data_IF_878232101730
#
_entry.id   IF_878232101730
#
_cell.length_a   1.000
_cell.length_b   1.000
_cell.length_c   1.000
_cell.angle_alpha   90.00
_cell.angle_beta   90.00
_cell.angle_gamma   90.00
#
_symmetry.space_group_name_H-M   'P 1'
#
loop_
_entity.id
_entity.type
_entity.pdbx_description
1 polymer ?
#
# COMPACT_ATOMS: atom_id res chain seq x y z
N UNK A 1 -15.04 16.48 48.71
CA UNK A 1 -15.50 15.38 47.90
C UNK A 1 -15.86 15.07 46.16
N UNK A 2 -14.90 14.84 46.15
CA UNK A 2 -14.54 14.11 44.39
C UNK A 2 -14.92 13.18 44.39
N UNK A 3 -16.55 13.04 42.94
CA UNK A 3 -16.50 11.83 42.69
C UNK A 3 -15.54 11.75 41.49
N UNK A 4 -15.16 10.20 41.93
CA UNK A 4 -14.91 9.48 40.78
C UNK A 4 -15.75 8.67 39.57
N UNK A 5 -15.31 9.31 38.41
CA UNK A 5 -16.00 8.62 37.44
C UNK A 5 -15.67 6.96 37.50
N UNK A 6 -16.15 6.12 37.24
CA UNK A 6 -15.95 4.78 37.02
C UNK A 6 -16.07 4.36 35.28
N UNK A 7 -15.28 4.18 34.83
CA UNK A 7 -14.80 3.53 34.11
C UNK A 7 -15.34 2.21 33.58
N UNK A 8 -16.37 2.06 32.68
CA UNK A 8 -17.12 0.87 31.83
C UNK A 8 -15.53 -0.30 31.66
N UNK A 9 -16.26 -1.52 32.46
CA UNK A 9 -15.39 -2.47 30.95
C UNK A 9 -15.60 -2.76 30.29
N UNK A 10 -14.86 -3.00 28.85
CA UNK A 10 -15.40 -3.35 27.70
C UNK A 10 -14.57 -2.62 26.35
N UNK A 11 -13.70 -1.49 26.41
CA UNK A 11 -13.64 -0.98 25.37
C UNK A 11 -11.73 -1.51 25.18
N UNK A 12 -11.22 -1.62 24.31
CA UNK A 12 -10.09 -1.88 23.71
C UNK A 12 -9.28 -0.71 24.00
N UNK A 13 -8.67 -0.22 24.80
CA UNK A 13 -7.84 0.91 25.12
C UNK A 13 -6.88 1.30 23.90
N UNK A 14 -6.94 2.06 23.20
CA UNK A 14 -6.33 2.30 22.23
C UNK A 14 -5.04 2.22 22.58
N UNK A 15 -3.93 1.13 22.36
CA UNK A 15 -2.33 0.73 22.08
C UNK A 15 -1.73 2.13 21.75
N UNK A 16 -1.41 3.24 23.20
CA UNK A 16 -0.70 3.79 22.98
C UNK A 16 0.29 3.71 22.03
N UNK A 17 1.22 4.41 21.36
CA UNK A 17 2.43 4.21 20.70
C UNK A 17 3.71 3.93 21.64
N UNK A 18 4.26 2.90 21.40
CA UNK A 18 5.22 3.06 22.19
C UNK A 18 6.70 4.50 21.71
N UNK A 19 6.51 4.74 23.04
CA UNK A 19 7.26 6.53 23.15
C UNK A 19 8.76 6.89 22.79
N UNK A 20 9.17 5.25 22.99
CA UNK A 20 10.74 5.34 22.62
C UNK A 20 10.85 4.12 22.11
N UNK A 21 11.94 3.73 21.15
CA UNK A 21 12.62 2.18 20.68
C UNK A 21 11.67 1.04 21.26
N UNK A 22 11.75 -0.01 21.19
CA UNK A 22 11.58 -1.26 22.06
C UNK A 22 13.05 -1.78 22.09
N UNK A 23 13.14 -2.50 22.71
CA UNK A 23 14.32 -3.94 22.90
C UNK A 23 14.09 -4.75 21.60
N UNK A 24 15.06 -5.47 21.69
CA UNK A 24 14.24 -6.33 20.70
C UNK A 24 13.85 -7.82 20.69
N UNK A 25 14.04 -8.06 22.25
CA UNK A 25 12.82 -8.91 23.09
C UNK A 25 11.53 -8.59 22.67
N UNK A 26 11.08 -7.00 23.31
CA UNK A 26 10.47 -6.21 23.32
C UNK A 26 9.48 -6.61 21.72
N UNK A 27 10.24 -5.90 20.84
CA UNK A 27 10.19 -5.93 19.45
C UNK A 27 9.52 -7.05 18.92
N UNK A 28 10.08 -8.23 18.96
CA UNK A 28 9.51 -9.63 18.76
C UNK A 28 8.75 -10.16 19.42
N UNK A 29 8.52 -10.19 20.55
CA UNK A 29 7.19 -10.78 21.46
C UNK A 29 5.70 -10.07 21.53
N UNK A 30 5.94 -8.33 21.12
CA UNK A 30 4.52 -7.70 21.06
C UNK A 30 4.35 -7.25 19.18
N UNK A 31 5.33 -6.85 18.39
CA UNK A 31 4.65 -6.41 17.04
C UNK A 31 4.66 -7.24 16.13
N UNK A 32 6.71 -8.45 16.35
CA UNK A 32 6.78 -9.61 14.95
C UNK A 32 6.22 -10.46 15.22
N UNK A 33 5.93 -10.87 15.87
CA UNK A 33 5.84 -12.55 16.21
C UNK A 33 4.07 -12.28 16.22
N UNK A 34 3.09 -11.39 16.41
CA UNK A 34 2.14 -11.38 16.42
C UNK A 34 1.04 -10.78 15.33
N UNK A 35 2.24 -10.54 14.18
CA UNK A 35 2.64 -9.90 12.82
C UNK A 35 1.11 -8.37 12.91
N UNK A 36 1.62 -7.33 14.41
CA UNK A 36 1.05 -6.40 14.44
C UNK A 36 1.72 -4.97 13.94
N UNK A 37 1.60 -3.88 13.41
CA UNK A 37 2.36 -2.59 12.94
C UNK A 37 2.17 -1.66 13.97
N UNK A 38 3.06 -1.38 14.34
CA UNK A 38 3.51 0.05 15.32
C UNK A 38 4.10 1.27 15.01
N UNK A 39 3.78 2.47 15.07
CA UNK A 39 4.56 3.62 15.40
C UNK A 39 4.74 3.88 16.68
N UNK A 40 6.49 4.26 15.82
CA UNK A 40 7.64 4.41 17.30
C UNK A 40 7.88 5.88 16.69
N UNK A 41 7.31 6.67 17.71
CA UNK A 41 7.38 8.46 17.96
C UNK A 41 8.32 9.02 18.42
N UNK A 42 9.52 8.12 18.59
CA UNK A 42 11.24 8.79 18.88
C UNK A 42 12.57 7.92 18.37
N UNK A 43 11.97 7.29 17.23
CA UNK A 43 12.55 6.25 16.49
C UNK A 43 14.17 6.67 16.33
N UNK A 44 14.21 7.93 15.72
CA UNK A 44 15.44 7.95 14.93
C UNK A 44 16.09 9.93 15.92
N UNK A 45 16.13 10.11 16.85
CA UNK A 45 16.25 11.61 17.62
C UNK A 45 17.72 11.84 17.09
N UNK A 46 18.71 10.67 17.18
CA UNK A 46 20.34 10.72 16.91
C UNK A 46 20.59 11.13 15.29
N UNK A 47 19.82 10.88 13.87
CA UNK A 47 20.05 11.19 12.47
C UNK A 47 20.27 12.38 13.19
N UNK A 48 21.18 12.51 11.86
CA UNK A 48 21.75 13.99 11.78
C UNK A 48 20.58 14.70 10.44
N UNK A 49 19.83 13.41 9.35
CA UNK A 49 18.86 13.99 9.28
C UNK A 49 17.68 14.85 9.09
N UNK A 50 17.70 14.58 10.72
CA UNK A 50 15.85 15.44 10.92
C UNK A 50 16.63 16.82 10.85
N UNK A 51 17.82 17.12 11.20
CA UNK A 51 18.38 18.53 10.51
C UNK A 51 19.06 19.07 9.15
N UNK A 52 19.37 17.91 9.07
CA UNK A 52 20.42 18.55 7.58
C UNK A 52 19.29 18.38 6.43
N UNK A 53 18.26 17.91 6.18
CA UNK A 53 17.31 17.65 5.24
C UNK A 53 16.47 18.24 5.36
N UNK A 54 15.79 18.68 6.23
CA UNK A 54 14.82 20.20 5.69
C UNK A 54 14.84 21.19 5.23
N UNK A 55 16.33 21.76 4.56
CA UNK A 55 16.33 22.24 3.37
C UNK A 55 17.23 21.54 2.49
N UNK A 56 16.04 21.82 1.08
CA UNK A 56 16.61 21.35 -0.30
C UNK A 56 18.11 21.97 -0.32
N UNK A 57 19.20 22.58 0.10
CA UNK A 57 20.16 23.20 0.12
C UNK A 57 21.14 22.31 -0.01
N UNK A 58 20.67 21.37 1.37
CA UNK A 58 22.06 20.50 1.69
C UNK A 58 21.80 19.45 1.06
N UNK A 59 20.52 18.75 0.19
CA UNK A 59 21.02 17.44 -0.48
C UNK A 59 20.96 17.96 -1.87
N UNK A 60 20.87 18.75 -2.32
CA UNK A 60 21.63 19.63 -3.62
C UNK A 60 23.00 19.83 -3.80
N UNK A 61 23.31 20.26 -2.87
CA UNK A 61 25.24 20.19 -2.81
C UNK A 61 25.60 18.80 -2.13
N UNK A 62 25.15 17.83 -1.56
CA UNK A 62 25.93 17.23 -1.00
C UNK A 62 25.54 15.79 -1.97
N UNK A 63 24.69 15.62 -2.62
CA UNK A 63 24.02 15.23 -4.29
C UNK A 63 24.62 15.69 -5.16
N UNK A 64 25.15 16.88 -5.57
CA UNK A 64 25.24 17.49 -7.33
C UNK A 64 25.60 16.60 -7.95
N UNK A 65 26.13 15.70 -7.98
CA UNK A 65 27.16 14.97 -9.35
C UNK A 65 26.37 13.61 -9.40
N UNK A 66 25.29 13.52 -8.19
CA UNK A 66 24.75 12.13 -8.43
C UNK A 66 23.49 11.91 -9.32
N UNK A 67 23.47 10.91 -9.88
CA UNK A 67 22.42 10.86 -10.86
C UNK A 67 21.47 9.30 -10.25
N UNK A 68 20.33 9.71 -10.37
CA UNK A 68 19.24 9.61 -9.89
C UNK A 68 17.88 8.91 -10.27
N UNK A 69 17.04 7.81 -10.45
CA UNK A 69 16.11 7.77 -11.01
C UNK A 69 14.64 8.52 -10.90
N UNK A 70 14.47 9.29 -11.89
CA UNK A 70 13.65 10.37 -11.44
C UNK A 70 12.16 9.43 -12.48
N UNK A 71 11.19 9.47 -11.37
CA UNK A 71 9.62 7.86 -11.94
C UNK A 71 8.57 9.22 -12.70
N UNK A 72 8.08 9.80 -13.64
CA UNK A 72 7.32 10.13 -13.93
C UNK A 72 6.12 9.00 -14.25
N UNK A 73 4.72 10.07 -13.99
CA UNK A 73 3.46 9.54 -14.31
C UNK A 73 2.67 10.68 -14.87
N UNK A 74 1.31 9.98 -15.70
CA UNK A 74 0.59 11.02 -15.66
C UNK A 74 -0.47 11.82 -14.60
N UNK A 75 -0.60 11.03 -14.13
CA UNK A 75 -1.55 10.76 -12.87
C UNK A 75 -0.90 10.58 -11.15
N UNK A 76 0.33 10.64 -10.93
CA UNK A 76 0.96 10.22 -9.77
C UNK A 76 0.12 8.75 -9.26
N UNK A 77 0.01 7.94 -9.92
CA UNK A 77 -0.23 6.88 -10.07
C UNK A 77 1.29 5.57 -10.47
N UNK A 78 2.15 5.55 -9.99
CA UNK A 78 2.80 4.11 -10.48
C UNK A 78 2.61 3.46 -9.99
N UNK A 79 2.88 1.60 -10.57
CA UNK A 79 2.32 0.74 -10.15
C UNK A 79 0.43 0.18 -9.67
N UNK A 80 0.16 0.74 -11.01
CA UNK A 80 -1.45 0.85 -10.55
C UNK A 80 -2.18 0.40 -12.07
N UNK A 81 -3.31 0.23 -11.83
CA UNK A 81 -4.37 0.01 -12.68
C UNK A 81 -4.44 0.77 -13.37
N UNK A 82 -4.58 0.98 -15.05
CA UNK A 82 -4.50 2.06 -15.73
C UNK A 82 -5.82 1.06 -16.85
N UNK A 83 -6.28 1.83 -17.97
CA UNK A 83 -6.95 1.56 -18.95
C UNK A 83 -5.72 0.76 -20.15
N UNK A 84 -6.29 -0.45 -20.82
CA UNK A 84 -5.49 -0.88 -21.74
C UNK A 84 -4.84 -0.10 -22.81
N UNK A 85 -4.27 0.19 -23.60
CA UNK A 85 -4.33 1.33 -24.70
C UNK A 85 -4.78 1.48 -25.79
N UNK A 86 -5.14 -0.38 -26.12
CA UNK A 86 -5.70 -0.60 -27.30
C UNK A 86 -7.39 -0.89 -27.19
N UNK A 87 -7.66 -1.21 -25.82
CA UNK A 87 -8.94 -1.73 -25.57
C UNK A 87 -9.34 -0.88 -23.75
N UNK A 88 -9.53 0.47 -24.10
CA UNK A 88 -10.34 0.91 -22.97
C UNK A 88 -11.03 0.04 -21.98
N UNK A 89 -11.89 -1.12 -21.92
CA UNK A 89 -12.91 -1.73 -21.52
C UNK A 89 -12.03 -2.74 -20.51
N UNK A 90 -10.64 -2.59 -20.89
CA UNK A 90 -9.30 -3.43 -19.93
C UNK A 90 -8.64 -3.06 -19.55
N UNK A 91 -7.98 -3.61 -18.40
CA UNK A 91 -7.05 -2.92 -17.65
C UNK A 91 -5.65 -3.28 -17.60
N UNK A 92 -4.67 -2.74 -17.50
CA UNK A 92 -3.22 -3.24 -17.47
C UNK A 92 -2.46 -2.48 -15.94
N UNK A 93 -1.11 -2.83 -15.95
CA UNK A 93 -0.68 -2.89 -14.86
C UNK A 93 0.16 -1.70 -15.39
N UNK A 94 0.61 -0.54 -14.96
CA UNK A 94 1.54 0.31 -15.23
C UNK A 94 2.21 0.71 -14.24
N UNK A 95 3.28 0.67 -14.73
CA UNK A 95 4.73 1.29 -14.14
C UNK A 95 5.17 2.79 -14.49
N UNK A 96 5.72 3.39 -14.00
CA UNK A 96 6.43 4.65 -14.33
C UNK A 96 7.29 4.69 -15.62
N UNK A 97 7.33 5.82 -16.26
CA UNK A 97 8.46 6.31 -16.77
C UNK A 97 9.56 6.65 -16.17
N UNK A 98 11.13 5.76 -16.41
CA UNK A 98 11.70 6.27 -15.36
C UNK A 98 13.08 6.79 -16.44
N UNK A 99 13.87 7.93 -15.87
CA UNK A 99 15.00 8.52 -16.42
C UNK A 99 15.84 8.67 -15.07
N UNK A 100 17.20 8.54 -15.92
CA UNK A 100 17.91 8.87 -14.98
C UNK A 100 18.50 10.18 -14.63
N UNK A 101 18.65 11.39 -14.28
CA UNK A 101 19.32 12.70 -14.03
C UNK A 101 20.00 12.72 -12.85
N UNK A 102 20.56 14.22 -13.12
CA UNK A 102 21.44 14.43 -11.47
C UNK A 102 20.55 14.80 -11.20
N UNK A 103 20.58 14.91 -9.70
CA UNK A 103 20.11 15.13 -8.23
C UNK A 103 19.58 16.29 -8.43
N UNK A 104 20.08 17.48 -8.29
CA UNK A 104 19.44 18.33 -8.50
C UNK A 104 18.27 18.76 -9.55
N UNK A 105 18.28 18.58 -10.97
CA UNK A 105 17.40 18.73 -11.87
C UNK A 105 15.93 17.41 -11.12
N UNK A 106 16.74 16.73 -11.36
CA UNK A 106 15.13 15.41 -10.65
C UNK A 106 14.55 16.24 -9.82
N UNK A 107 15.09 16.79 -8.46
CA UNK A 107 14.63 17.68 -7.38
C UNK A 107 13.69 18.79 -8.06
N UNK A 108 14.75 19.38 -9.02
CA UNK A 108 13.71 20.63 -9.29
C UNK A 108 11.89 20.37 -10.34
N UNK A 109 12.22 18.81 -10.55
CA UNK A 109 11.10 18.18 -11.15
C UNK A 109 9.82 17.63 -10.21
N UNK A 110 10.73 17.34 -9.45
CA UNK A 110 9.58 17.05 -8.09
C UNK A 110 9.06 18.07 -7.69
N UNK A 111 9.92 19.38 -7.20
CA UNK A 111 9.38 20.55 -6.68
C UNK A 111 8.03 21.32 -7.70
N UNK A 112 8.10 21.22 -9.12
CA UNK A 112 7.34 21.50 -10.28
C UNK A 112 6.08 20.64 -10.44
N UNK A 113 6.05 19.11 -9.55
CA UNK A 113 5.05 18.37 -10.11
C UNK A 113 3.86 18.94 -9.13
N UNK A 114 2.83 18.43 -10.85
CA UNK A 114 1.55 19.28 -10.63
C UNK A 114 1.01 20.44 -11.07
N UNK A 115 2.24 21.28 -11.60
CA UNK A 115 1.82 22.49 -12.32
C UNK A 115 1.58 22.07 -13.71
N UNK A 116 2.24 21.15 -14.23
CA UNK A 116 2.33 20.61 -15.82
C UNK A 116 1.78 19.21 -15.34
N UNK A 117 0.94 18.20 -15.94
CA UNK A 117 0.63 17.38 -16.36
C UNK A 117 1.06 16.10 -16.36
N UNK A 118 2.46 16.79 -15.01
CA UNK A 118 3.08 15.25 -15.33
C UNK A 118 3.46 15.23 -13.31
N UNK A 119 3.76 13.95 -12.89
CA UNK A 119 3.23 14.00 -11.42
C UNK A 119 4.93 12.97 -11.26
N UNK A 120 5.67 13.79 -10.55
CA UNK A 120 6.98 13.45 -10.58
C UNK A 120 7.29 13.07 -9.13
N UNK A 121 8.30 12.15 -8.96
CA UNK A 121 9.08 11.50 -7.52
C UNK A 121 10.35 10.76 -7.56
N UNK A 122 11.03 10.61 -6.50
CA UNK A 122 12.14 9.94 -6.30
C UNK A 122 11.59 8.39 -5.74
N UNK A 123 11.10 7.22 -6.23
CA UNK A 123 10.70 6.33 -5.44
C UNK A 123 11.38 5.25 -5.70
N UNK A 124 12.44 4.93 -6.15
CA UNK A 124 13.16 4.12 -6.77
C UNK A 124 13.50 2.67 -5.54
N UNK A 125 12.96 1.66 -5.83
CA UNK A 125 13.36 0.39 -5.27
C UNK A 125 14.35 -0.09 -5.22
N UNK A 126 14.39 -1.00 -4.45
CA UNK A 126 15.92 -2.23 -4.32
C UNK A 126 17.18 -1.50 -3.88
N UNK A 127 17.10 -1.28 -2.66
CA UNK A 127 18.18 -0.59 -1.98
C UNK A 127 19.12 0.83 -2.45
N UNK A 128 17.88 1.17 -3.27
CA UNK A 128 18.12 2.84 -3.67
C UNK A 128 19.21 3.98 -2.65
N UNK A 129 18.53 3.64 -1.52
CA UNK A 129 19.74 4.22 -0.54
C UNK A 129 20.58 3.98 -0.51
N UNK A 130 21.61 3.01 -0.81
CA UNK A 130 22.97 3.27 -0.47
C UNK A 130 23.37 3.14 -2.37
N UNK A 131 22.85 2.39 -3.27
CA UNK A 131 23.53 2.93 -4.69
C UNK A 131 23.25 4.39 -5.24
N UNK A 132 22.07 5.09 -5.23
CA UNK A 132 21.66 6.34 -5.60
C UNK A 132 22.03 7.35 -4.71
N UNK A 133 21.83 7.46 -3.20
CA UNK A 133 21.93 7.93 -2.21
C UNK A 133 22.93 8.13 -1.44
N UNK A 134 24.02 7.09 -1.64
CA UNK A 134 25.21 6.99 -0.72
C UNK A 134 25.92 8.15 0.04
N UNK A 135 26.03 9.41 -0.87
CA UNK A 135 26.60 10.61 -0.32
C UNK A 135 25.95 10.95 1.01
N UNK A 136 24.27 10.95 1.19
CA UNK A 136 23.80 11.07 2.18
C UNK A 136 23.63 9.75 3.40
N UNK A 137 24.17 8.97 3.02
CA UNK A 137 23.82 7.76 3.74
C UNK A 137 24.61 7.68 4.90
N UNK A 138 25.56 8.08 5.57
CA UNK A 138 26.11 8.38 6.75
C UNK A 138 25.21 9.23 7.25
N UNK A 139 23.85 10.09 7.28
CA UNK A 139 22.97 10.81 8.31
C UNK A 139 21.91 9.69 8.39
N UNK A 140 21.61 8.43 7.99
CA UNK A 140 20.71 7.49 8.72
C UNK A 140 21.68 6.29 8.86
N UNK A 141 20.78 5.56 9.86
CA UNK A 141 21.55 4.00 10.45
C UNK A 141 21.42 2.82 8.91
N UNK A 142 22.64 2.08 8.75
CA UNK A 142 22.95 2.05 7.55
C UNK A 142 21.46 0.55 7.93
N UNK A 143 21.42 0.33 9.01
CA UNK A 143 20.23 -1.04 9.44
C UNK A 143 19.81 -0.03 10.42
N UNK A 144 18.38 -0.82 10.90
CA UNK A 144 18.23 -0.63 12.11
C UNK A 144 18.00 -1.44 13.39
N UNK A 145 19.46 -1.31 14.11
CA UNK A 145 20.26 -2.20 14.85
C UNK A 145 18.73 -3.31 15.94
N UNK A 146 18.15 -2.72 16.83
CA UNK A 146 16.94 -3.62 17.30
C UNK A 146 16.11 -4.25 16.50
N UNK A 147 15.99 -4.51 15.40
CA UNK A 147 14.99 -4.85 14.03
C UNK A 147 16.02 -6.44 14.09
N UNK A 148 17.24 -5.20 13.28
CA UNK A 148 17.86 -6.90 12.74
C UNK A 148 18.34 -7.55 12.99
N UNK A 149 18.97 -7.07 14.88
CA UNK A 149 19.23 -8.15 15.90
C UNK A 149 17.69 -8.99 16.21
N UNK A 150 16.56 -8.81 15.89
CA UNK A 150 15.39 -9.42 15.83
C UNK A 150 15.22 -10.40 15.18
N UNK A 151 15.01 -9.86 13.99
CA UNK A 151 14.71 -10.41 12.37
C UNK A 151 15.64 -11.47 11.88
N UNK A 152 17.17 -11.27 12.23
CA UNK A 152 17.86 -11.85 11.64
C UNK A 152 18.46 -12.45 10.24
N UNK A 153 17.91 -11.29 9.39
CA UNK A 153 18.13 -11.33 7.47
C UNK A 153 18.35 -9.81 6.80
N UNK A 154 18.09 -9.94 5.57
CA UNK A 154 18.69 -8.97 5.08
C UNK A 154 17.35 -9.00 3.83
N UNK A 155 16.59 -7.96 3.24
CA UNK A 155 15.54 -7.45 2.88
C UNK A 155 15.33 -8.33 1.30
N UNK A 156 13.97 -8.59 1.34
CA UNK A 156 13.08 -8.76 -0.18
C UNK A 156 11.96 -9.43 0.11
N UNK A 157 10.64 -9.08 -0.87
CA UNK A 157 9.33 -9.29 -0.76
C UNK A 157 8.09 -9.33 -1.71
N UNK A 158 7.40 -9.67 -1.81
CA UNK A 158 6.04 -10.01 -2.87
C UNK A 158 4.50 -10.32 -1.59
N UNK A 159 3.16 -9.76 -1.55
CA UNK A 159 2.03 -10.31 -1.34
C UNK A 159 0.64 -9.97 -2.23
N UNK A 160 -0.84 -10.98 -1.35
CA UNK A 160 -1.49 -10.45 -2.56
C UNK A 160 -3.47 -10.42 -2.18
N UNK A 161 -4.27 -9.31 -2.59
CA UNK A 161 -5.33 -9.24 -2.16
C UNK A 161 -6.18 -8.89 -3.66
N UNK A 162 -7.13 -9.29 -3.73
CA UNK A 162 -7.90 -9.01 -5.03
C UNK A 162 -6.96 -9.53 -6.11
N UNK A 163 -6.24 -10.33 -6.61
CA UNK A 163 -4.84 -10.34 -7.00
C UNK A 163 -5.89 -10.87 -8.49
N UNK A 164 -5.15 -9.85 -9.74
CA UNK A 164 -5.64 -11.18 -10.84
C UNK A 164 -4.27 -10.53 -11.63
N UNK A 165 -4.17 -11.19 -12.89
CA UNK A 165 -2.86 -11.35 -13.39
C UNK A 165 -3.64 -10.01 -14.41
N UNK A 166 -2.51 -9.14 -14.49
CA UNK A 166 -2.83 -7.79 -15.47
C UNK A 166 -1.39 -7.68 -16.43
N UNK A 167 -1.48 -7.57 -17.60
CA UNK A 167 -0.70 -7.08 -18.42
C UNK A 167 0.39 -6.47 -18.18
N UNK A 168 1.20 -6.27 -18.05
CA UNK A 168 2.64 -5.06 -17.63
C UNK A 168 2.35 -3.81 -19.05
N UNK A 169 2.56 -2.94 -18.55
CA UNK A 169 2.79 -1.61 -19.23
C UNK A 169 3.85 -0.68 -18.66
N UNK A 170 3.98 -0.10 -19.62
CA UNK A 170 4.81 1.30 -19.46
C UNK A 170 4.48 2.53 -19.57
N UNK A 171 4.77 3.57 -18.56
CA UNK A 171 4.54 4.90 -18.86
C UNK A 171 5.55 5.19 -19.92
N UNK A 172 5.54 5.90 -21.17
CA UNK A 172 6.60 6.62 -22.11
C UNK A 172 6.05 8.26 -22.17
N UNK A 173 6.71 8.93 -21.46
CA UNK A 173 7.10 10.32 -21.25
C UNK A 173 7.84 10.78 -22.56
N UNK A 174 7.38 11.63 -23.71
CA UNK A 174 7.72 12.57 -24.93
C UNK A 174 8.13 13.79 -24.57
N UNK A 175 9.09 13.75 -24.35
CA UNK A 175 9.83 15.08 -23.70
C UNK A 175 9.64 16.42 -24.94
N UNK A 176 9.55 16.17 -25.97
CA UNK A 176 8.86 17.47 -27.26
C UNK A 176 7.28 18.16 -27.26
N UNK A 177 6.43 17.13 -26.82
CA UNK A 177 5.43 16.77 -26.89
C UNK A 177 4.57 17.18 -25.48
N UNK A 178 5.19 16.98 -24.46
CA UNK A 178 4.61 16.83 -22.72
C UNK A 178 4.42 15.99 -22.77
N UNK A 179 3.68 14.92 -23.59
CA UNK A 179 2.92 14.08 -23.28
C UNK A 179 2.80 12.66 -22.88
N UNK A 180 2.12 11.82 -22.64
CA UNK A 180 2.16 10.39 -22.14
C UNK A 180 1.61 9.41 -22.90
N UNK A 181 2.30 8.15 -23.48
CA UNK A 181 2.12 7.14 -24.15
C UNK A 181 2.04 5.85 -22.98
N UNK A 182 1.62 4.76 -23.17
CA UNK A 182 1.09 3.62 -22.28
C UNK A 182 1.36 2.52 -23.26
N UNK A 183 2.64 1.90 -23.08
CA UNK A 183 2.63 0.95 -23.64
C UNK A 183 2.86 -0.64 -23.02
N UNK A 184 2.05 -1.52 -23.37
CA UNK A 184 2.21 -3.05 -23.14
C UNK A 184 3.80 -3.70 -23.48
N UNK A 185 4.22 -4.06 -22.32
CA UNK A 185 5.64 -4.78 -22.57
C UNK A 185 5.31 -6.01 -24.02
N UNK A 186 6.07 -5.85 -24.80
CA UNK A 186 6.39 -6.97 -26.08
C UNK A 186 7.75 -7.82 -25.68
N UNK A 187 8.15 -9.36 -25.41
CA UNK A 187 6.52 -10.00 -25.08
C UNK A 187 5.39 -9.78 -23.67
N UNK A 188 4.57 -10.05 -23.94
CA UNK A 188 3.81 -9.66 -23.08
C UNK A 188 4.10 -9.99 -21.75
N UNK A 189 4.24 -9.36 -20.61
CA UNK A 189 4.20 -10.05 -19.10
C UNK A 189 3.29 -10.01 -18.75
N UNK A 190 3.02 -10.85 -17.23
CA UNK A 190 1.63 -10.32 -16.52
C UNK A 190 2.45 -10.26 -14.79
N UNK A 191 1.45 -9.06 -14.25
CA UNK A 191 1.79 -9.06 -13.39
C UNK A 191 0.49 -9.01 -12.18
N UNK A 192 0.96 -9.98 -11.08
CA UNK A 192 -0.35 -10.21 -10.23
C UNK A 192 -0.33 -8.81 -9.55
N UNK A 193 -1.63 -8.30 -9.30
CA UNK A 193 -1.77 -7.15 -8.69
C UNK A 193 -3.08 -7.04 -8.45
N UNK A 194 -3.41 -5.80 -6.71
CA UNK A 194 -4.96 -5.96 -6.73
C UNK A 194 -5.91 -5.23 -7.40
N UNK A 195 -6.58 -5.68 -7.75
CA UNK A 195 -8.05 -4.89 -8.20
C UNK A 195 -8.46 -3.73 -7.88
N UNK A 196 -8.92 -3.86 -6.55
CA UNK A 196 -9.23 -3.02 -5.75
C UNK A 196 -8.67 -1.30 -6.13
N UNK A 197 -9.31 -0.06 -5.60
CA UNK A 197 -9.17 1.17 -5.64
C UNK A 197 -9.29 1.27 -4.19
N UNK A 198 -8.43 1.36 -3.35
CA UNK A 198 -9.18 1.77 -1.75
C UNK A 198 -9.34 3.39 -1.80
N UNK A 199 -9.09 3.83 -2.76
CA UNK A 199 -9.69 5.59 -2.29
C UNK A 199 -10.09 6.30 -4.46
N UNK A 200 -11.27 5.50 -4.54
CA UNK A 200 -11.79 5.83 -5.95
C UNK A 200 -12.54 7.30 -5.89
N UNK A 201 -12.63 7.77 -6.72
CA UNK A 201 -12.68 9.00 -7.26
C UNK A 201 -14.49 9.26 -7.09
N UNK A 202 -15.15 10.37 -5.78
CA UNK A 202 -16.34 10.02 -4.99
C UNK A 202 -17.36 9.54 -6.43
N UNK A 203 -17.33 10.25 -7.71
CA UNK A 203 -18.03 9.64 -8.93
C UNK A 203 -17.76 8.10 -9.30
N UNK A 204 -17.05 7.43 -9.06
CA UNK A 204 -16.29 5.87 -9.58
C UNK A 204 -16.81 4.83 -7.79
N UNK A 205 -17.07 5.83 -6.87
CA UNK A 205 -17.30 4.96 -5.55
C UNK A 205 -18.08 3.94 -5.53
N UNK A 206 -19.04 4.38 -6.19
CA UNK A 206 -20.33 3.26 -6.09
C UNK A 206 -20.40 1.98 -7.18
N UNK A 207 -19.59 2.26 -8.29
CA UNK A 207 -19.48 1.16 -9.12
C UNK A 207 -18.01 0.21 -8.53
N UNK A 208 -17.08 0.87 -7.78
CA UNK A 208 -15.86 0.06 -7.27
C UNK A 208 -16.75 -0.77 -6.26
N UNK A 209 -17.34 -0.42 -4.98
CA UNK A 209 -17.99 -0.98 -4.37
C UNK A 209 -19.31 -2.02 -4.93
N UNK A 210 -19.77 -1.81 -6.07
CA UNK A 210 -20.68 -2.78 -6.85
C UNK A 210 -19.40 -3.93 -7.00
N UNK A 211 -18.38 -3.60 -7.37
CA UNK A 211 -17.17 -4.59 -8.10
C UNK A 211 -16.92 -5.68 -6.92
N UNK A 212 -16.25 -4.56 -5.85
CA UNK A 212 -15.44 -5.22 -4.59
C UNK A 212 -16.04 -5.04 -3.46
N UNK A 213 -17.35 -5.45 -2.88
CA UNK A 213 -18.57 -5.59 -2.03
C UNK A 213 -17.89 -6.12 -0.37
N UNK A 214 -17.08 -7.08 -0.39
CA UNK A 214 -16.44 -7.49 0.18
C UNK A 214 -15.58 -6.63 1.00
N UNK A 215 -14.93 -6.16 0.06
CA UNK A 215 -13.61 -4.88 0.95
C UNK A 215 -14.48 -3.90 1.05
N UNK A 216 -15.14 -3.49 0.75
CA UNK A 216 -15.60 -2.33 1.27
C UNK A 216 -17.13 -2.09 2.49
N UNK A 217 -18.04 -3.09 2.26
CA UNK A 217 -18.28 -3.53 3.65
C UNK A 217 -18.22 -4.64 4.80
N UNK A 218 -16.46 -4.78 4.79
CA UNK A 218 -16.20 -5.58 5.78
C UNK A 218 -15.06 -4.68 6.78
N UNK A 219 -14.04 -4.46 7.29
CA UNK A 219 -13.58 -4.19 8.38
C UNK A 219 -12.76 -2.87 7.77
N UNK A 220 -13.08 -1.71 8.32
CA UNK A 220 -12.35 -0.51 8.31
C UNK A 220 -11.00 -1.08 8.05
N UNK A 221 -10.20 -0.12 7.00
CA UNK A 221 -9.09 -0.44 7.39
C UNK A 221 -8.48 0.85 8.51
N UNK A 222 -6.88 0.16 9.08
CA UNK A 222 -6.20 0.87 9.74
C UNK A 222 -5.61 2.28 9.04
N UNK A 223 -5.85 3.65 9.82
CA UNK A 223 -5.00 4.62 9.15
C UNK A 223 -3.85 5.42 10.20
N UNK A 224 -3.06 5.93 9.63
CA UNK A 224 -2.00 6.22 10.55
C UNK A 224 -0.78 7.03 9.37
N UNK A 225 -0.67 8.81 10.14
CA UNK A 225 0.09 9.20 9.55
C UNK A 225 1.17 9.21 10.41
N UNK A 226 2.68 9.43 9.80
CA UNK A 226 3.47 8.74 10.38
C UNK A 226 4.70 10.54 9.57
N UNK A 227 4.76 11.33 11.17
CA UNK A 227 5.82 12.42 11.01
C UNK A 227 7.38 12.40 11.13
N UNK A 228 7.55 13.10 10.70
CA UNK A 228 9.08 13.56 10.60
C UNK A 228 9.51 13.30 11.74
N UNK A 229 10.44 12.13 12.28
CA UNK A 229 11.42 11.63 13.25
C UNK A 229 10.30 10.35 13.75
N UNK A 230 9.17 10.12 13.30
CA UNK A 230 8.85 8.35 13.45
C UNK A 230 8.97 7.69 12.84
N UNK A 231 8.71 6.39 13.20
CA UNK A 231 9.00 5.46 12.44
C UNK A 231 7.55 4.04 12.63
N UNK A 232 7.16 3.83 11.62
CA UNK A 232 7.13 3.12 11.42
C UNK A 232 7.14 1.36 11.17
N UNK A 233 6.79 0.39 12.31
CA UNK A 233 6.64 -0.75 11.38
C UNK A 233 5.64 -1.39 10.98
N UNK A 234 5.61 -1.58 9.61
CA UNK A 234 4.93 -2.11 8.82
C UNK A 234 5.32 -3.87 8.75
N UNK A 235 4.58 -4.58 9.54
CA UNK A 235 4.68 -6.06 8.90
C UNK A 235 4.32 -7.20 7.45
N UNK A 236 5.39 -8.00 8.12
CA UNK A 236 4.99 -8.81 6.61
C UNK A 236 4.14 -9.30 6.25
N UNK A 237 2.92 -9.22 4.75
CA UNK A 237 1.47 -9.35 4.58
C UNK A 237 0.74 -8.16 4.44
N UNK A 238 1.01 -7.49 4.89
CA UNK A 238 -0.02 -6.68 5.35
C UNK A 238 -0.06 -5.46 3.85
N UNK A 239 -1.74 -5.45 3.61
CA UNK A 239 -2.05 -4.79 2.46
C UNK A 239 -1.47 -2.85 3.13
N UNK A 240 -0.82 -2.38 2.41
CA UNK A 240 -1.00 -0.98 2.15
C UNK A 240 -1.45 -0.09 1.21
N UNK A 241 -1.47 1.47 1.62
CA UNK A 241 -1.41 2.56 0.67
C UNK A 241 -1.03 3.56 1.21
N UNK A 242 -0.64 4.14 0.46
CA UNK A 242 0.81 5.44 0.86
C UNK A 242 -0.14 6.14 0.36
N UNK A 243 0.04 7.54 1.32
CA UNK A 243 0.25 9.01 0.48
C UNK A 243 1.04 9.75 1.23
N UNK A 244 1.05 10.89 0.89
CA UNK A 244 2.22 11.78 1.35
C UNK A 244 1.84 13.70 1.07
N UNK A 245 2.28 14.33 1.75
CA UNK A 245 1.64 15.63 2.50
C UNK A 245 2.69 16.38 1.94
N UNK A 246 3.20 17.36 1.24
CA UNK A 246 4.59 17.93 1.16
C UNK A 246 4.60 18.92 2.51
N UNK A 247 5.69 18.98 3.10
CA UNK A 247 6.27 20.20 4.01
C UNK A 247 6.18 21.61 3.95
N UNK A 248 6.16 22.57 4.24
CA UNK A 248 6.72 24.03 4.25
C UNK A 248 7.83 24.16 2.49
N UNK A 249 8.76 23.04 3.18
CA UNK A 249 9.51 23.83 1.52
C UNK A 249 8.68 22.63 0.02
N UNK A 250 7.81 22.18 0.30
CA UNK A 250 7.45 21.19 -1.30
C UNK A 250 7.56 19.96 -0.93
N UNK A 251 8.32 19.40 0.26
CA UNK A 251 8.76 18.04 0.23
C UNK A 251 8.53 16.98 1.39
N UNK A 252 8.17 15.57 0.86
CA UNK A 252 8.05 14.59 2.23
C UNK A 252 9.41 13.58 1.89
N UNK A 253 10.47 13.49 2.69
CA UNK A 253 11.09 12.78 2.54
C UNK A 253 11.33 11.55 3.65
N UNK A 254 11.17 10.45 2.86
CA UNK A 254 11.33 8.76 3.73
C UNK A 254 12.12 8.11 3.64
N UNK A 255 12.78 7.57 4.37
CA UNK A 255 13.48 6.52 4.09
C UNK A 255 12.79 4.97 5.11
N UNK A 256 12.95 3.78 4.03
CA UNK A 256 12.22 2.83 4.71
C UNK A 256 13.16 1.61 4.91
N UNK A 257 13.63 0.69 5.84
CA UNK A 257 14.03 -0.80 5.71
C UNK A 257 13.51 -1.83 5.75
N UNK A 258 13.59 -2.77 4.36
CA UNK A 258 13.32 -3.89 4.38
C UNK A 258 13.60 -5.02 5.37
N UNK A 259 12.81 -5.83 5.29
CA UNK A 259 13.76 -6.98 6.32
C UNK A 259 12.71 -8.32 5.40
N UNK A 260 13.31 -9.44 4.96
CA UNK A 260 13.19 -10.93 4.16
C UNK A 260 11.81 -11.06 5.65
N UNK A 261 10.69 -11.73 5.31
CA UNK A 261 9.98 -12.07 6.03
C UNK A 261 10.51 -13.67 6.73
N UNK A 262 10.01 -14.16 8.01
CA UNK A 262 10.34 -15.70 8.13
C UNK A 262 9.55 -16.26 7.71
N UNK A 263 9.84 -17.25 6.85
CA UNK A 263 9.10 -17.87 5.90
C UNK A 263 8.41 -19.13 7.04
N UNK A 264 7.76 -18.71 8.30
CA UNK A 264 7.11 -19.41 9.09
C UNK A 264 5.70 -20.30 9.32
N UNK A 265 5.27 -20.45 9.90
CA UNK A 265 3.69 -20.95 9.97
C UNK A 265 2.82 -20.05 9.35
N UNK A 266 2.97 -18.83 9.58
CA UNK A 266 2.13 -17.73 9.24
C UNK A 266 1.97 -17.35 7.48
N UNK A 267 3.47 -17.87 6.73
CA UNK A 267 3.04 -17.50 5.22
C UNK A 267 2.42 -19.09 5.07
N UNK A 268 2.94 -19.87 5.28
CA UNK A 268 2.43 -21.49 5.22
C UNK A 268 0.70 -20.97 5.51
N UNK A 269 0.23 -20.58 6.45
CA UNK A 269 -1.32 -20.56 6.34
C UNK A 269 -1.61 -19.25 5.38
N UNK A 270 -0.95 -18.54 5.24
CA UNK A 270 -1.15 -17.01 4.22
C UNK A 270 -1.27 -17.55 2.46
N UNK A 271 -0.44 -18.36 2.63
CA UNK A 271 -0.18 -19.22 1.06
C UNK A 271 -1.65 -20.13 0.94
N UNK A 272 -1.83 -20.66 2.30
CA UNK A 272 -3.29 -21.95 2.81
C UNK A 272 -4.31 -21.27 2.22
N UNK A 273 -4.51 -19.92 2.94
CA UNK A 273 -5.54 -18.92 2.77
C UNK A 273 -5.99 -18.52 1.29
N UNK A 274 -5.03 -18.50 0.26
CA UNK A 274 -4.73 -17.62 -0.98
C UNK A 274 -4.91 -18.97 -1.81
N UNK A 275 -5.20 -20.20 -1.12
CA UNK A 275 -5.30 -21.32 -1.97
C UNK A 275 -6.75 -21.89 -2.12
N UNK A 276 -7.45 -21.61 -0.96
CA UNK A 276 -9.30 -21.77 -1.04
C UNK A 276 -9.72 -21.09 -2.01
N UNK A 277 -10.14 -21.58 -2.61
CA UNK A 277 -11.43 -21.14 -3.52
C UNK A 277 -12.29 -20.32 -3.11
N UNK A 278 -11.94 -19.47 -3.50
CA UNK A 278 -13.57 -18.26 -2.87
C UNK A 278 -15.01 -18.90 -3.52
N UNK A 279 -15.43 -19.42 -3.10
CA UNK A 279 -17.15 -19.34 -3.75
C UNK A 279 -17.59 -18.58 -3.58
N UNK A 280 -17.58 -17.88 -4.59
CA UNK A 280 -18.60 -16.66 -5.76
C UNK A 280 -19.56 -17.57 -6.10
N UNK A 281 -20.48 -17.43 -4.89
CA UNK A 281 -22.33 -17.80 -5.16
C UNK A 281 -21.85 -17.68 -6.73
N UNK A 282 -22.34 -18.50 -6.95
CA UNK A 282 -22.67 -18.41 -8.86
C UNK A 282 -24.10 -17.04 -8.90
N UNK A 283 -23.78 -16.07 -9.29
CA UNK A 283 -25.04 -14.77 -9.81
C UNK A 283 -24.19 -14.33 -10.82
N UNK A 284 -22.93 -14.36 -11.51
CA UNK A 284 -22.38 -12.89 -12.68
C UNK A 284 -22.81 -13.91 -13.45
N UNK A 285 -23.34 -13.90 -14.54
CA UNK A 285 -23.61 -14.00 -16.08
C UNK A 285 -22.53 -14.80 -16.82
N UNK A 286 -22.80 -16.23 -16.98
CA UNK A 286 -21.97 -17.09 -18.09
C UNK A 286 -22.24 -16.28 -19.32
N UNK A 287 -20.89 -15.46 -19.63
CA UNK A 287 -20.32 -15.13 -21.57
C UNK A 287 -19.88 -16.39 -21.73
N UNK A 288 -20.84 -16.53 -22.87
CA UNK A 288 -20.51 -17.74 -23.56
C UNK A 288 -19.10 -17.73 -24.24
N UNK A 289 -17.97 -18.44 -24.00
CA UNK A 289 -17.35 -19.40 -24.99
C UNK A 289 -17.74 -20.50 -25.16
N UNK A 290 -18.18 -20.62 -26.67
CA UNK A 290 -18.11 -21.61 -27.12
C UNK A 290 -17.15 -22.63 -27.52
N UNK A 291 -17.16 -23.36 -26.59
CA UNK A 291 -16.22 -25.22 -26.70
C UNK A 291 -16.94 -25.95 -27.57
N UNK A 292 -15.83 -26.42 -28.47
CA UNK A 292 -16.79 -27.37 -29.48
C UNK A 292 -16.58 -28.82 -28.81
N UNK A 293 -17.99 -29.52 -29.06
CA UNK A 293 -18.04 -30.68 -28.50
C UNK A 293 -16.92 -31.74 -29.00
N UNK A 294 -16.90 -32.50 -27.66
CA UNK A 294 -15.78 -33.82 -28.06
C UNK A 294 -16.85 -34.88 -26.96
N UNK A 295 -17.78 -35.70 -27.18
CA UNK A 295 -18.17 -36.45 -26.28
C UNK A 295 -17.73 -37.46 -25.75
N UNK A 296 -17.57 -37.84 -24.42
CA UNK A 296 -17.93 -39.17 -24.00
C UNK A 296 -19.34 -39.63 -22.42
N UNK A 297 -19.52 -40.60 -22.42
CA UNK A 297 -20.42 -41.14 -22.02
C UNK A 297 -20.84 -40.75 -20.55
N UNK A 298 -22.17 -41.06 -20.58
CA UNK A 298 -23.07 -41.24 -19.21
C UNK A 298 -22.69 -42.55 -18.06
N UNK A 299 -22.77 -42.02 -16.84
CA UNK A 299 -23.39 -43.55 -16.04
C UNK A 299 -23.47 -42.25 -14.47
N UNK A 300 -24.78 -42.36 -14.59
CA UNK A 300 -25.94 -42.92 -13.10
C UNK A 300 -25.15 -42.10 -12.08
N UNK A 301 -25.81 -41.85 -10.82
CA UNK A 301 -27.44 -42.13 -10.15
C UNK A 301 -27.68 -41.39 -9.23
N UNK A 302 -29.18 -41.11 -9.00
CA UNK A 302 -29.71 -40.53 -7.67
C UNK A 302 -29.90 -40.64 -6.70
N UNK A 303 -29.85 -39.43 -5.70
CA UNK A 303 -31.02 -39.20 -4.41
C UNK A 303 -30.25 -38.19 -3.63
N UNK A 304 -31.27 -37.01 -2.83
CA UNK A 304 -32.85 -37.15 -2.59
C UNK A 304 -32.86 -36.10 -1.68
N UNK A 305 -33.88 -35.79 -1.35
CA UNK A 305 -34.93 -34.79 -0.34
C UNK A 305 -34.69 -33.25 -0.20
N UNK A 306 -35.19 -32.63 -0.61
CA UNK A 306 -36.10 -32.04 0.01
C UNK A 306 -35.51 -31.18 1.22
N UNK A 307 -36.37 -29.90 1.90
CA UNK A 307 -36.95 -28.79 1.56
C UNK A 307 -36.75 -28.04 2.62
N UNK A 308 -36.42 -26.59 2.49
CA UNK A 308 -37.73 -25.75 3.03
C UNK A 308 -37.15 -24.11 2.77
N UNK A 309 -37.94 -23.56 2.91
CA UNK A 309 -38.01 -21.75 2.69
C UNK A 309 -38.58 -21.01 3.98
N UNK A 310 -37.71 -20.24 4.30
CA UNK A 310 -38.28 -19.30 5.30
C UNK A 310 -37.87 -18.06 4.65
N UNK A 311 -38.51 -17.02 4.07
CA UNK A 311 -38.42 -15.60 3.96
C UNK A 311 -38.63 -15.11 5.20
N UNK A 312 -37.91 -14.13 5.54
CA UNK A 312 -37.92 -12.96 6.45
C UNK A 312 -37.33 -11.65 6.12
N UNK A 313 -38.39 -10.79 5.88
CA UNK A 313 -37.85 -9.21 5.62
C UNK A 313 -36.88 -8.39 6.64
N UNK A 314 -36.44 -7.98 5.63
CA UNK A 314 -35.86 -6.39 7.31
C UNK A 314 -36.00 -4.86 6.42
N UNK A 315 -36.81 -4.34 7.53
CA UNK A 315 -36.85 -3.00 6.94
C UNK A 315 -35.77 -1.77 7.41
N UNK A 316 -35.75 -1.23 6.43
CA UNK A 316 -35.46 0.45 7.35
C UNK A 316 -33.83 1.01 7.78
N UNK A 317 -34.03 1.87 6.79
CA UNK A 317 -32.52 3.18 6.94
C UNK A 317 -32.51 3.49 8.80
N UNK A 318 -31.37 3.70 8.93
CA UNK A 318 -31.02 5.10 9.41
C UNK A 318 -29.30 5.74 9.33
N UNK A 319 -29.16 6.73 8.55
CA UNK A 319 -27.74 7.47 8.29
C UNK A 319 -27.59 8.31 9.78
N UNK A 320 -26.48 8.10 9.66
CA UNK A 320 -26.14 9.38 10.60
C UNK A 320 -24.50 9.23 9.65
N UNK A 321 -24.59 10.94 9.17
CA UNK A 321 -23.67 12.00 8.87
C UNK A 321 -22.78 12.52 9.87
N UNK A 322 -21.49 11.83 10.28
CA UNK A 322 -20.89 13.03 10.68
C UNK A 322 -19.12 13.13 10.03
N UNK A 323 -19.39 14.83 8.98
CA UNK A 323 -18.00 15.53 8.88
C UNK A 323 -17.09 15.28 9.46
N UNK A 324 -16.52 14.92 9.43
CA UNK A 324 -14.96 15.36 10.82
C UNK A 324 -13.72 16.72 9.48
N UNK A 325 -14.33 17.71 9.93
CA UNK A 325 -13.29 18.99 9.86
C UNK A 325 -11.94 18.60 10.38
N UNK A 326 -11.34 18.40 9.26
CA UNK A 326 -9.48 18.01 9.18
C UNK A 326 -9.15 19.69 9.80
N UNK A 327 -8.82 19.54 11.18
CA UNK A 327 -7.51 21.06 11.43
C UNK A 327 -6.37 21.05 11.05
N UNK A 328 -6.08 21.97 10.31
CA UNK A 328 -4.48 22.25 9.83
C UNK A 328 -3.78 22.51 11.26
N UNK A 329 -2.68 21.14 10.78
CA UNK A 329 -1.68 20.88 11.59
C UNK A 329 -0.69 21.81 10.79
N UNK A 330 0.23 22.80 11.49
CA UNK A 330 1.24 23.81 10.84
C UNK A 330 2.77 23.26 10.81
N UNK A 331 3.20 22.16 10.57
CA UNK A 331 4.76 22.05 10.73
C UNK A 331 5.22 20.38 10.48
N UNK A 332 5.74 20.31 9.44
CA UNK A 332 6.88 19.46 9.22
C UNK A 332 5.70 18.37 8.23
N UNK A 333 6.64 18.06 7.11
CA UNK A 333 5.75 16.99 6.05
C UNK A 333 5.66 15.60 6.64
N UNK A 334 4.14 15.33 6.27
CA UNK A 334 4.41 13.46 6.48
C UNK A 334 3.66 12.83 5.51
N UNK A 335 3.72 11.29 5.74
CA UNK A 335 3.04 10.63 5.07
C UNK A 335 1.78 9.65 5.73
N UNK A 336 0.58 9.24 4.94
CA UNK A 336 -0.37 8.63 5.76
C UNK A 336 -0.19 7.48 5.17
N UNK A 337 -0.06 6.12 6.02
CA UNK A 337 -0.23 5.27 5.17
C UNK A 337 -1.78 4.70 5.96
N UNK A 338 -2.61 3.66 4.94
CA UNK A 338 -3.44 3.12 5.28
C UNK A 338 -3.51 1.59 5.04
N UNK A 339 -3.73 0.98 5.96
CA UNK A 339 -3.60 -0.73 6.15
C UNK A 339 -4.56 -0.89 5.99
N UNK A 340 -5.31 -2.41 5.19
CA UNK A 340 -5.87 -3.68 5.60
C UNK A 340 -5.84 -4.53 5.98
N UNK A 341 -5.80 -5.19 7.05
CA UNK A 341 -5.42 -6.17 7.83
C UNK A 341 -6.82 -7.47 7.38
N UNK A 342 -7.01 -8.46 7.02
CA UNK A 342 -8.39 -9.29 6.83
C UNK A 342 -7.29 -10.45 7.46
N UNK A 343 -7.86 -10.59 9.19
CA UNK A 343 -7.78 -11.68 9.62
C UNK A 343 -8.84 -12.04 10.09
N UNK A 344 -9.99 -13.42 10.13
CA UNK A 344 -10.89 -13.96 10.63
C UNK A 344 -10.92 -13.24 11.96
N UNK A 345 -11.68 -12.39 12.51
CA UNK A 345 -12.13 -12.18 13.83
C UNK A 345 -13.73 -13.13 13.97
N UNK A 346 -13.04 -14.11 14.59
CA UNK A 346 -14.58 -15.40 15.31
C UNK A 346 -15.68 -14.23 15.54
N UNK A 347 -17.21 -14.19 15.10
CA UNK A 347 -17.88 -13.61 15.71
C UNK A 347 -18.21 -14.66 17.08
N UNK A 348 -18.20 -14.34 18.07
CA UNK A 348 -18.68 -14.74 19.23
C UNK A 348 -20.32 -14.97 19.36
#
# INVERSE_FOLDING_TARGET
>A
MARSERTKPGHPTPHRPPPTPPTPLQFLRHYVTPNKPCLISAAVPHWPALSLWRSAAYLRTTLSTTAVSLHLTPTGKADSLAPHPTSPSALCFASAHVQKLPFPEALDSVLASGEEKTVAYLQQQNDCFRSEYGAVAGDCEEHIPWASEALGCSPEAVNLMYIREYPAAQYCYHQDSGEFTLEVEDPIAYVPWCSVDPYPLPEEKQSEVEKFPLYFNGPKPFEVTVKAGEMLYLPSMWFHHVRQSPDETGLTIAINYWYDMQFDIKYAYFKFLQSIPHSLSNDLGRCETRDVESSFDRSSCNSGDESDIIVSQAVGDASDNEEEQEKHVSGLGCYTCRFSYWGWIKPN
#
